data_IF_929823456253
#
_entry.id   IF_929823456253
#
_cell.length_a   1.000
_cell.length_b   1.000
_cell.length_c   1.000
_cell.angle_alpha   90.00
_cell.angle_beta   90.00
_cell.angle_gamma   90.00
#
_symmetry.space_group_name_H-M   'P 1'
#
loop_
_entity.id
_entity.type
_entity.pdbx_description
1 polymer ?
#
# COMPACT_ATOMS: atom_id res chain seq x y z
N UNK A 1 26.39 -5.67 14.13
CA UNK A 1 25.62 -3.98 13.73
C UNK A 1 24.02 -4.66 13.78
N UNK A 2 23.35 -4.13 14.62
CA UNK A 2 21.92 -4.66 14.58
C UNK A 2 21.22 -3.31 13.83
N UNK A 3 20.07 -3.44 12.47
CA UNK A 3 19.57 -3.03 12.77
C UNK A 3 18.28 -3.15 13.44
N UNK A 4 17.38 -2.21 13.33
CA UNK A 4 16.54 -1.89 14.10
C UNK A 4 15.20 -2.51 13.50
N UNK A 5 14.29 -3.56 14.77
CA UNK A 5 13.13 -3.77 14.17
C UNK A 5 12.25 -2.86 14.34
N UNK A 6 11.73 -2.70 13.06
CA UNK A 6 9.93 -1.84 13.55
C UNK A 6 9.31 -2.42 14.11
N UNK A 7 8.37 -1.33 14.32
CA UNK A 7 6.74 -2.45 15.18
C UNK A 7 5.52 -1.10 15.05
N UNK A 8 4.62 -1.93 14.58
CA UNK A 8 3.02 -0.63 14.37
C UNK A 8 3.20 -0.37 15.49
N UNK A 9 2.90 1.10 15.89
CA UNK A 9 2.37 1.54 16.69
C UNK A 9 0.51 1.56 16.50
N UNK A 10 0.08 0.95 17.39
CA UNK A 10 -1.59 0.25 17.71
C UNK A 10 -2.37 1.68 18.07
N UNK A 11 -1.86 2.68 18.78
CA UNK A 11 -2.59 3.63 19.51
C UNK A 11 -2.46 4.62 18.64
N UNK A 12 -1.78 4.44 17.29
CA UNK A 12 -1.99 5.01 15.81
C UNK A 12 -3.38 5.22 14.73
N UNK A 13 -3.93 4.01 15.20
CA UNK A 13 -5.21 3.60 14.68
C UNK A 13 -6.26 4.63 14.91
N UNK A 14 -7.31 5.03 13.99
CA UNK A 14 -8.20 5.91 14.06
C UNK A 14 -9.31 4.67 14.43
N UNK A 15 -10.36 5.04 15.78
CA UNK A 15 -11.21 4.29 16.42
C UNK A 15 -12.23 4.58 15.32
N UNK A 16 -12.60 5.68 14.66
CA UNK A 16 -13.42 5.96 13.84
C UNK A 16 -13.19 5.13 12.03
N UNK A 17 -12.87 4.75 11.64
CA UNK A 17 -12.16 4.26 10.53
C UNK A 17 -13.50 3.25 10.38
N UNK A 18 -14.28 3.82 8.87
CA UNK A 18 -14.90 2.37 8.23
C UNK A 18 -14.05 1.63 7.08
N UNK A 19 -14.38 0.53 7.44
CA UNK A 19 -13.53 -0.61 6.65
C UNK A 19 -14.75 -1.29 5.98
N UNK A 20 -14.45 -1.71 4.27
CA UNK A 20 -15.46 -2.11 3.50
C UNK A 20 -14.90 -3.84 3.63
N UNK A 21 -16.16 -4.41 3.47
CA UNK A 21 -15.53 -6.04 3.13
C UNK A 21 -15.21 -6.78 4.46
N UNK A 22 -15.63 -6.35 5.58
CA UNK A 22 -15.14 -6.86 6.94
C UNK A 22 -14.15 -6.51 7.37
N UNK A 23 -13.23 -6.10 6.64
CA UNK A 23 -11.87 -5.36 6.63
C UNK A 23 -11.74 -4.78 7.95
N UNK A 24 -10.61 -5.21 8.82
CA UNK A 24 -10.26 -4.90 10.15
C UNK A 24 -9.20 -3.95 10.52
N UNK A 25 -8.99 -3.01 11.40
CA UNK A 25 -7.77 -2.63 11.80
C UNK A 25 -6.85 -3.43 12.01
N UNK A 26 -6.81 -4.71 12.61
CA UNK A 26 -5.83 -5.94 13.06
C UNK A 26 -5.53 -6.42 11.53
N UNK A 27 -6.02 -6.36 10.11
CA UNK A 27 -5.78 -6.88 9.02
C UNK A 27 -4.74 -6.00 8.84
N UNK A 28 -4.76 -4.83 8.94
CA UNK A 28 -4.36 -3.42 7.98
C UNK A 28 -2.98 -3.65 9.64
N UNK A 29 -2.98 -3.78 11.00
CA UNK A 29 -1.78 -4.03 11.57
C UNK A 29 -0.74 -5.11 11.26
N UNK A 30 -1.41 -6.09 10.72
CA UNK A 30 -0.32 -7.20 10.79
C UNK A 30 0.08 -7.65 9.39
N UNK A 31 -0.60 -6.73 8.16
CA UNK A 31 -0.14 -6.58 7.08
C UNK A 31 1.04 -5.64 7.18
N UNK A 32 1.54 -4.25 7.43
CA UNK A 32 2.18 -3.68 8.03
C UNK A 32 3.34 -4.36 8.70
N UNK A 33 3.35 -5.48 10.26
CA UNK A 33 3.98 -5.95 10.95
C UNK A 33 4.41 -6.83 9.93
N UNK A 34 3.88 -7.72 9.09
CA UNK A 34 5.06 -8.71 7.95
C UNK A 34 5.40 -7.49 7.03
N UNK A 35 5.22 -6.83 6.48
CA UNK A 35 6.69 -5.89 6.14
C UNK A 35 7.69 -5.83 6.75
N UNK A 36 7.23 -4.93 7.98
CA UNK A 36 8.51 -4.44 8.81
C UNK A 36 9.68 -5.52 9.32
N UNK A 37 9.03 -6.77 9.43
CA UNK A 37 9.44 -8.03 10.27
C UNK A 37 10.27 -8.33 9.06
N UNK A 38 9.90 -9.18 7.70
CA UNK A 38 10.90 -9.19 6.46
C UNK A 38 11.30 -7.87 5.78
N UNK A 39 11.35 -6.92 6.18
CA UNK A 39 12.65 -5.93 6.00
C UNK A 39 13.71 -6.13 6.84
N UNK A 40 13.27 -6.28 8.66
CA UNK A 40 14.28 -6.75 9.44
C UNK A 40 14.99 -7.68 8.78
N UNK A 41 14.55 -8.81 8.89
CA UNK A 41 15.15 -10.09 8.06
C UNK A 41 16.06 -10.33 7.57
N UNK A 42 15.43 -9.10 5.85
CA UNK A 42 16.59 -9.24 5.11
C UNK A 42 17.67 -8.53 5.11
N UNK A 43 17.53 -7.03 5.87
CA UNK A 43 18.39 -6.07 5.96
C UNK A 43 19.38 -6.48 7.13
N UNK A 44 19.21 -7.55 8.15
CA UNK A 44 19.75 -8.16 8.84
C UNK A 44 20.84 -8.84 8.31
N UNK A 45 20.31 -9.87 7.45
CA UNK A 45 21.38 -10.83 6.98
C UNK A 45 22.22 -10.03 5.86
N UNK A 46 21.90 -9.06 5.13
CA UNK A 46 22.45 -8.06 4.09
C UNK A 46 23.55 -7.67 5.29
N UNK A 47 23.67 -6.94 6.19
CA UNK A 47 24.37 -6.20 6.89
C UNK A 47 25.29 -7.37 7.08
N UNK A 48 25.01 -8.37 7.95
CA UNK A 48 25.87 -9.26 8.29
C UNK A 48 26.75 -10.20 7.14
N UNK A 49 26.57 -9.75 5.46
CA UNK A 49 27.32 -10.00 4.65
C UNK A 49 28.36 -8.91 4.09
N UNK A 50 27.88 -7.77 5.15
CA UNK A 50 28.76 -6.19 4.33
C UNK A 50 28.12 -5.98 3.50
N UNK A 51 26.90 -6.32 2.90
CA UNK A 51 26.14 -5.66 1.95
C UNK A 51 25.15 -4.98 2.36
N UNK A 52 24.85 -3.80 1.27
CA UNK A 52 23.76 -2.17 1.46
C UNK A 52 22.21 -2.85 2.10
N UNK A 53 21.35 -2.22 2.89
CA UNK A 53 19.83 -2.68 3.35
C UNK A 53 19.11 -2.83 1.65
N UNK A 54 17.95 -3.26 1.75
CA UNK A 54 17.37 -3.47 0.77
C UNK A 54 16.62 -2.38 0.10
N UNK A 55 16.15 -1.86 1.20
CA UNK A 55 15.54 -0.24 0.55
C UNK A 55 16.10 0.92 0.32
N UNK A 56 17.92 0.72 0.16
CA UNK A 56 19.26 1.53 0.05
C UNK A 56 19.24 1.26 -1.65
N UNK A 57 19.11 0.03 -2.14
CA UNK A 57 19.51 -0.13 -3.15
C UNK A 57 18.50 -0.24 -3.93
N UNK A 58 16.67 -0.62 -3.59
CA UNK A 58 15.96 -0.42 -4.56
C UNK A 58 15.54 1.28 -5.24
N UNK A 59 15.42 1.03 -6.24
CA UNK A 59 14.92 2.19 -7.46
C UNK A 59 13.39 2.54 -6.23
N UNK A 60 12.85 4.13 -5.68
CA UNK A 60 11.92 4.31 -5.78
C UNK A 60 10.13 3.34 -6.49
N UNK A 61 10.21 3.50 -7.26
CA UNK A 61 9.10 3.13 -8.19
C UNK A 61 9.11 1.43 -7.89
N UNK A 62 10.48 0.59 -7.95
CA UNK A 62 10.46 -0.73 -7.85
C UNK A 62 9.60 -1.10 -6.16
N UNK A 63 10.69 -0.55 -4.96
CA UNK A 63 10.01 0.05 -4.08
C UNK A 63 8.33 -0.27 -3.78
N UNK A 64 7.88 0.89 -4.29
CA UNK A 64 6.28 0.90 -4.39
C UNK A 64 5.66 -0.20 -4.57
N UNK A 65 5.84 -0.85 -5.73
CA UNK A 65 5.53 -1.63 -6.56
C UNK A 65 5.41 -3.49 -5.52
N UNK A 66 6.82 -3.50 -4.89
CA UNK A 66 7.42 -4.50 -3.99
C UNK A 66 6.39 -4.44 -2.78
N UNK A 67 6.27 -3.09 -2.23
CA UNK A 67 5.44 -2.87 -1.36
C UNK A 67 4.31 -3.03 -1.14
N UNK A 68 3.51 -2.65 -2.53
CA UNK A 68 1.97 -3.05 -2.43
C UNK A 68 1.32 -4.61 -2.60
N UNK A 69 2.79 -5.19 -3.39
CA UNK A 69 2.78 -6.45 -3.73
C UNK A 69 2.31 -7.33 -2.27
N UNK A 70 3.76 -7.15 -1.21
CA UNK A 70 3.97 -7.71 -0.09
C UNK A 70 2.21 -7.47 0.75
N UNK A 71 1.91 -6.11 0.96
CA UNK A 71 0.95 -5.76 1.49
C UNK A 71 -0.62 -6.46 1.07
N UNK A 72 -0.66 -6.18 -0.53
CA UNK A 72 -1.75 -8.12 -0.51
C UNK A 72 -1.85 -8.75 -0.54
N UNK A 73 -0.85 -9.44 -0.74
CA UNK A 73 -0.40 -10.73 -0.14
C UNK A 73 -0.73 -11.00 1.29
N UNK A 74 -0.06 -10.20 2.69
CA UNK A 74 -0.68 -10.21 3.52
C UNK A 74 -1.71 -9.48 4.82
N UNK A 75 -2.32 -9.13 3.67
CA UNK A 75 -4.08 -8.70 3.55
C UNK A 75 -4.57 -9.80 3.11
N UNK A 76 -4.37 -10.07 2.20
CA UNK A 76 -5.42 -11.66 1.93
C UNK A 76 -5.20 -12.63 3.13
N UNK A 77 -3.71 -13.16 3.60
CA UNK A 77 -3.69 -14.21 4.24
C UNK A 77 -4.48 -13.69 5.86
N UNK A 78 -4.11 -12.46 6.28
CA UNK A 78 -5.19 -12.29 7.43
C UNK A 78 -6.64 -11.90 7.29
N UNK A 79 -6.62 -11.03 6.36
CA UNK A 79 -8.53 -10.92 5.96
C UNK A 79 -9.35 -12.52 6.08
N UNK A 80 -10.46 -12.52 6.94
CA UNK A 80 -11.51 -13.58 6.62
C UNK A 80 -12.07 -12.98 5.30
N UNK A 81 -12.23 -12.68 4.56
CA UNK A 81 -13.35 -11.94 3.20
C UNK A 81 -12.71 -11.86 2.45
N UNK A 82 -10.86 -10.65 2.15
CA UNK A 82 -10.34 -10.59 0.79
C UNK A 82 -9.36 -11.69 0.71
N UNK A 83 -9.50 -11.81 -0.63
CA UNK A 83 -8.38 -12.82 -1.10
C UNK A 83 -7.26 -11.87 -2.09
N UNK A 84 -6.78 -12.23 -2.59
CA UNK A 84 -5.45 -11.85 -4.14
C UNK A 84 -6.46 -12.22 -5.15
N UNK A 85 -6.80 -11.04 -6.44
CA UNK A 85 -7.33 -11.35 -7.49
C UNK A 85 -6.53 -12.66 -8.24
N UNK A 86 -6.49 -13.29 -8.24
CA UNK A 86 -5.90 -14.65 -8.97
C UNK A 86 -5.70 -14.46 -10.88
N UNK A 87 -6.31 -13.56 -11.26
CA UNK A 87 -6.24 -12.77 -12.62
C UNK A 87 -5.01 -12.03 -12.65
N UNK A 88 -4.04 -12.67 -13.65
CA UNK A 88 -2.99 -11.85 -13.81
C UNK A 88 -3.13 -10.31 -14.58
N UNK A 89 -2.84 -9.54 -13.76
CA UNK A 89 -2.98 -7.88 -13.79
C UNK A 89 -4.58 -7.69 -13.86
N UNK A 90 -5.24 -8.28 -13.16
CA UNK A 90 -6.91 -8.19 -12.62
C UNK A 90 -6.46 -6.61 -12.18
N UNK A 91 -8.07 -6.38 -12.01
CA UNK A 91 -8.25 -5.16 -10.53
C UNK A 91 -9.34 -5.89 -10.05
N UNK A 92 -9.58 -5.35 -8.85
CA UNK A 92 -8.77 -5.00 -8.14
C UNK A 92 -7.92 -5.91 -7.57
N UNK A 93 -6.85 -5.55 -6.76
CA UNK A 93 -5.59 -6.19 -6.24
C UNK A 93 -6.12 -7.39 -5.07
N UNK A 94 -7.22 -6.81 -4.17
CA UNK A 94 -7.93 -7.67 -3.43
C UNK A 94 -9.22 -7.75 -4.10
N UNK A 95 -9.98 -8.91 -3.23
CA UNK A 95 -11.47 -9.09 -4.11
C UNK A 95 -12.33 -9.88 -2.91
N UNK A 96 -13.13 -9.83 -3.04
CA UNK A 96 -14.25 -10.34 -2.16
C UNK A 96 -13.94 -11.97 -2.58
N UNK A 97 -14.09 -12.99 -1.49
CA UNK A 97 -13.75 -14.39 -1.69
C UNK A 97 -14.72 -14.95 -1.86
N UNK A 98 -15.32 -15.56 -3.34
CA UNK A 98 -16.29 -16.72 -4.04
C UNK A 98 -17.58 -15.42 -5.14
N UNK A 99 -16.88 -14.19 -4.55
CA UNK A 99 -17.38 -13.86 -5.27
C UNK A 99 -17.24 -13.66 -7.27
N UNK A 100 -16.46 -13.86 -7.55
CA UNK A 100 -15.97 -13.54 -8.75
C UNK A 100 -15.24 -15.64 -8.68
N UNK A 101 -16.01 -16.08 -10.39
CA UNK A 101 -15.15 -17.58 -10.27
C UNK A 101 -14.06 -17.51 -10.31
N UNK A 102 -13.37 -18.79 -9.50
CA UNK A 102 -12.20 -18.91 -9.15
C UNK A 102 -11.16 -17.71 -8.51
N UNK A 103 -11.97 -16.60 -7.83
CA UNK A 103 -11.63 -15.79 -7.52
C UNK A 103 -10.70 -14.83 -8.74
N UNK A 104 -10.78 -14.92 -9.94
CA UNK A 104 -10.34 -14.34 -10.44
C UNK A 104 -10.88 -13.15 -11.34
N UNK A 105 -10.69 -11.96 -11.74
CA UNK A 105 -11.43 -10.79 -12.53
C UNK A 105 -10.55 -9.96 -13.11
N UNK A 106 -10.87 -9.55 -14.24
CA UNK A 106 -10.03 -8.29 -15.27
C UNK A 106 -9.89 -7.57 -14.31
N UNK A 107 -11.40 -7.05 -14.24
CA UNK A 107 -12.11 -5.46 -13.57
C UNK A 107 -13.28 -6.06 -12.75
N UNK A 108 -13.42 -5.68 -11.63
CA UNK A 108 -14.29 -6.09 -10.51
C UNK A 108 -14.48 -4.54 -9.79
N UNK A 109 -15.40 -5.05 -9.19
CA UNK A 109 -15.79 -3.88 -7.97
C UNK A 109 -16.08 -4.36 -6.81
N UNK A 110 -16.17 -5.61 -6.49
CA UNK A 110 -16.14 -6.18 -5.29
C UNK A 110 -14.92 -6.36 -4.80
N UNK A 111 -13.88 -5.65 -4.31
CA UNK A 111 -12.30 -5.15 -3.53
C UNK A 111 -12.33 -3.83 -3.21
N UNK A 112 -10.80 -4.67 -3.04
CA UNK A 112 -10.07 -2.76 -2.57
C UNK A 112 -8.36 -3.07 -3.40
N UNK A 113 -8.30 -1.79 -4.13
CA UNK A 113 -6.98 -1.72 -4.92
C UNK A 113 -6.17 -1.60 -3.40
N UNK A 114 -4.71 -1.79 -3.83
CA UNK A 114 -3.44 -1.80 -2.91
C UNK A 114 -2.96 -0.60 -3.30
N UNK A 115 -2.31 0.58 -2.93
CA UNK A 115 -1.57 1.20 -3.32
C UNK A 115 -0.42 1.54 -2.30
N UNK A 116 1.06 2.29 -2.68
CA UNK A 116 1.80 2.81 -1.91
C UNK A 116 2.67 3.63 -2.52
N UNK A 117 2.97 4.99 -1.58
CA UNK A 117 3.37 5.94 -1.98
C UNK A 117 4.65 6.55 -1.06
N UNK A 118 5.35 7.05 -1.61
CA UNK A 118 6.16 8.42 -0.05
C UNK A 118 5.85 10.06 -0.71
N UNK A 119 4.46 10.03 -0.92
CA UNK A 119 3.72 11.15 -0.90
C UNK A 119 3.11 11.57 0.23
N UNK A 120 3.56 12.16 1.23
CA UNK A 120 2.83 12.80 2.13
C UNK A 120 1.19 12.71 1.68
N UNK A 121 0.54 12.22 2.49
CA UNK A 121 -1.19 12.62 2.18
C UNK A 121 -1.76 11.77 0.81
N UNK A 122 -0.96 10.55 0.33
CA UNK A 122 -1.60 9.58 -0.23
C UNK A 122 -1.72 9.56 -1.54
N UNK A 123 -0.90 10.77 -2.21
CA UNK A 123 -1.00 10.65 -3.59
C UNK A 123 -0.29 9.90 -4.33
N UNK A 124 -1.05 9.50 -5.24
CA UNK A 124 -0.12 8.25 -6.06
C UNK A 124 -1.63 7.66 -7.70
N UNK A 125 -0.58 7.00 -8.54
CA UNK A 125 -0.69 7.70 -9.88
C UNK A 125 -1.63 5.68 -10.37
N UNK A 126 -2.57 5.40 -10.60
CA UNK A 126 -3.44 5.16 -10.60
C UNK A 126 -3.14 4.13 -12.09
N UNK A 127 -4.14 2.93 -12.71
CA UNK A 127 -4.35 2.65 -14.01
C UNK A 127 -5.49 2.85 -14.58
N UNK A 128 -5.86 4.20 -14.57
CA UNK A 128 -6.85 4.50 -15.02
C UNK A 128 -7.69 5.43 -13.89
N UNK A 129 -8.71 6.43 -14.73
CA UNK A 129 -10.08 6.70 -13.57
C UNK A 129 -10.88 5.47 -13.82
N UNK A 130 -10.74 5.16 -12.21
CA UNK A 130 -12.08 3.94 -11.87
C UNK A 130 -12.80 4.43 -10.73
N UNK A 131 -14.43 3.63 -10.64
CA UNK A 131 -14.26 3.53 -9.32
C UNK A 131 -14.20 2.59 -8.51
N UNK A 132 -13.58 2.75 -7.61
CA UNK A 132 -13.11 1.74 -6.68
C UNK A 132 -13.04 1.97 -5.38
N UNK A 133 -12.84 1.15 -4.30
CA UNK A 133 -12.26 1.60 -3.07
C UNK A 133 -10.66 1.06 -2.94
N UNK A 134 -9.99 2.44 -2.86
CA UNK A 134 -8.39 2.24 -2.99
C UNK A 134 -7.96 2.47 -1.18
N UNK A 135 -6.82 1.33 -0.70
CA UNK A 135 -5.85 1.57 -0.04
C UNK A 135 -4.47 2.20 -0.32
N UNK A 136 -4.63 3.68 0.32
CA UNK A 136 -3.03 3.83 -0.05
C UNK A 136 -2.32 3.68 1.60
N UNK A 137 -1.18 2.92 1.31
CA UNK A 137 -0.33 3.57 2.36
C UNK A 137 1.18 4.09 1.98
N UNK A 138 1.32 5.17 3.13
CA UNK A 138 2.30 5.72 2.81
C UNK A 138 3.46 5.63 3.89
N UNK A 139 4.90 5.81 2.94
CA UNK A 139 6.01 4.95 3.57
C UNK A 139 6.54 6.31 3.31
N UNK A 140 8.01 5.88 4.28
CA UNK A 140 9.08 6.78 4.25
C UNK A 140 10.24 5.36 4.90
N UNK A 141 11.64 5.91 3.82
CA UNK A 141 12.84 5.83 4.48
C UNK A 141 14.10 6.42 4.45
N UNK A 142 14.98 5.99 5.25
CA UNK A 142 15.96 6.55 5.43
C UNK A 142 17.18 6.40 4.99
N UNK A 143 17.85 7.30 3.57
CA UNK A 143 18.34 7.11 2.99
C UNK A 143 19.45 8.08 3.05
N UNK A 144 19.48 9.32 4.11
CA UNK A 144 20.55 9.98 4.19
C UNK A 144 21.27 10.25 5.79
N UNK A 145 20.59 9.33 6.86
CA UNK A 145 21.30 9.56 7.78
C UNK A 145 22.68 9.04 7.86
N UNK A 146 23.82 9.33 8.39
CA UNK A 146 25.09 8.79 8.58
C UNK A 146 25.85 8.89 9.92
N UNK A 147 26.33 7.71 10.35
CA UNK A 147 27.12 6.08 9.32
C UNK A 147 25.64 5.83 9.27
N UNK A 148 25.78 5.07 7.95
CA UNK A 148 24.49 4.10 7.11
C UNK A 148 24.00 3.00 8.92
N UNK A 149 24.92 2.81 9.48
CA UNK A 149 23.97 2.13 10.69
C UNK A 149 23.00 2.45 11.66
N UNK A 150 22.95 3.83 11.80
CA UNK A 150 22.00 4.67 12.45
C UNK A 150 20.84 5.10 11.30
N UNK A 151 20.91 4.71 10.26
CA UNK A 151 19.86 4.94 9.53
C UNK A 151 18.36 4.19 10.29
N UNK A 152 17.26 4.82 10.23
CA UNK A 152 15.86 4.12 10.60
C UNK A 152 15.66 3.25 10.27
N UNK A 153 14.70 2.23 10.17
CA UNK A 153 13.89 1.16 9.06
C UNK A 153 12.80 2.23 8.70
N UNK A 154 12.43 1.40 7.44
CA UNK A 154 11.37 1.90 6.25
C UNK A 154 9.99 1.83 7.73
N UNK A 155 9.45 2.66 7.27
CA UNK A 155 8.01 2.67 8.07
C UNK A 155 7.30 3.72 7.14
N UNK A 156 5.69 2.87 7.71
CA UNK A 156 4.69 3.31 6.99
C UNK A 156 4.06 4.19 8.27
N UNK A 157 3.80 5.70 8.26
CA UNK A 157 3.50 7.02 8.00
C UNK A 157 2.14 7.10 8.14
N UNK A 158 1.65 6.93 7.12
CA UNK A 158 0.07 6.96 7.09
C UNK A 158 -0.44 5.73 6.06
N UNK A 159 -2.21 5.49 6.65
CA UNK A 159 -2.66 4.61 5.68
C UNK A 159 -4.20 5.03 5.47
N UNK A 160 -4.82 5.09 4.24
CA UNK A 160 -5.99 5.80 3.56
C UNK A 160 -6.64 4.14 2.95
N UNK A 161 -8.22 4.36 3.70
CA UNK A 161 -8.79 3.44 2.65
C UNK A 161 -10.14 4.19 2.51
N UNK A 162 -10.41 4.40 1.06
CA UNK A 162 -11.64 5.32 0.79
C UNK A 162 -12.04 5.04 -0.52
N UNK A 163 -13.47 4.55 -0.84
CA UNK A 163 -13.87 4.50 -1.70
C UNK A 163 -13.76 5.92 -2.71
N UNK A 164 -13.63 5.72 -4.00
CA UNK A 164 -13.18 6.59 -5.29
C UNK A 164 -13.90 6.49 -6.03
N UNK A 165 -14.47 7.73 -7.02
CA UNK A 165 -15.54 7.40 -8.10
C UNK A 165 -14.14 8.09 -9.27
N UNK A 166 -15.13 7.98 -10.53
CA UNK A 166 -14.52 8.61 -11.45
C UNK A 166 -13.96 10.06 -11.70
N UNK A 167 -15.24 10.55 -11.17
CA UNK A 167 -14.64 12.22 -10.85
C UNK A 167 -13.89 13.13 -10.03
N UNK A 168 -13.25 11.81 -8.83
CA UNK A 168 -12.30 12.20 -8.04
C UNK A 168 -10.70 12.43 -8.91
N UNK A 169 -10.86 11.74 -10.37
CA UNK A 169 -9.69 11.83 -11.04
C UNK A 169 -9.37 13.30 -11.21
N UNK A 170 -8.43 13.43 -11.94
CA UNK A 170 -7.68 14.77 -13.08
C UNK A 170 -8.16 14.11 -14.04
N UNK A 171 -8.87 15.14 -14.98
CA UNK A 171 -8.97 15.25 -15.86
C UNK A 171 -7.91 16.01 -17.44
N UNK A 172 -7.33 14.62 -17.99
CA UNK A 172 -5.80 14.63 -18.48
C UNK A 172 -6.20 14.65 -19.96
N UNK A 173 -5.98 16.20 -20.64
CA UNK A 173 -6.75 15.74 -22.15
C UNK A 173 -6.01 15.15 -23.25
N UNK A 174 -4.90 14.44 -23.21
CA UNK A 174 -4.03 13.28 -23.97
C UNK A 174 -5.04 12.17 -23.93
N UNK A 175 -4.59 11.95 -25.57
CA UNK A 175 -5.45 11.07 -26.47
C UNK A 175 -4.70 9.77 -26.72
N UNK A 176 -5.69 8.74 -27.53
CA UNK A 176 -5.51 7.31 -26.81
C UNK A 176 -3.86 6.49 -26.96
N UNK A 177 -3.20 6.67 -26.56
CA UNK A 177 -1.79 6.04 -26.69
C UNK A 177 -1.23 5.82 -25.34
N UNK A 178 -1.69 5.00 -24.48
CA UNK A 178 -1.05 4.38 -23.62
C UNK A 178 -2.23 3.93 -22.47
N UNK A 179 -1.95 2.93 -21.27
CA UNK A 179 -2.55 2.82 -19.96
C UNK A 179 -2.72 3.93 -19.35
N UNK A 180 -3.93 5.32 -19.72
CA UNK A 180 -3.91 6.06 -19.57
C UNK A 180 -3.67 6.09 -17.56
N UNK A 181 -2.77 6.97 -17.21
CA UNK A 181 -2.56 7.11 -15.92
C UNK A 181 -3.21 8.12 -15.22
N UNK A 182 -4.07 7.66 -13.91
CA UNK A 182 -4.73 8.90 -13.62
C UNK A 182 -4.49 9.14 -12.02
N UNK A 183 -4.40 10.41 -11.41
CA UNK A 183 -4.25 10.82 -10.58
C UNK A 183 -5.33 11.54 -9.67
N UNK A 184 -5.76 11.34 -8.42
CA UNK A 184 -7.03 11.98 -7.97
C UNK A 184 -6.29 13.35 -8.12
N UNK A 185 -7.65 14.23 -7.93
CA UNK A 185 -7.77 15.77 -8.18
C UNK A 185 -7.50 16.20 -6.68
N UNK A 186 -7.37 17.89 -6.24
CA UNK A 186 -7.26 18.27 -4.63
C UNK A 186 -8.56 17.58 -4.15
N UNK A 187 -9.94 17.88 -4.38
CA UNK A 187 -10.91 17.09 -3.63
C UNK A 187 -10.88 15.62 -3.20
N UNK A 188 -10.65 15.23 -4.53
CA UNK A 188 -10.39 13.90 -4.24
C UNK A 188 -9.47 13.07 -3.68
N UNK A 189 -8.29 13.85 -3.15
CA UNK A 189 -7.36 13.47 -2.38
C UNK A 189 -7.65 14.21 -0.99
N UNK A 190 -8.69 15.03 -0.76
CA UNK A 190 -9.24 15.47 0.69
C UNK A 190 -9.89 14.19 0.85
N UNK A 191 -11.12 13.80 -0.30
CA UNK A 191 -11.78 12.73 0.33
C UNK A 191 -11.08 11.47 1.22
N UNK A 192 -10.36 11.14 0.15
CA UNK A 192 -9.49 9.84 0.64
C UNK A 192 -8.91 10.12 1.59
N UNK A 193 -8.18 11.50 2.29
CA UNK A 193 -7.59 11.99 3.67
C UNK A 193 -8.39 11.62 4.62
N UNK A 194 -10.10 12.04 4.86
CA UNK A 194 -10.57 12.05 5.52
C UNK A 194 -11.35 10.86 5.87
N UNK A 195 -10.80 9.28 4.98
CA UNK A 195 -10.95 8.04 5.28
C UNK A 195 -9.53 6.97 5.85
N UNK A 196 -8.82 8.21 6.73
CA UNK A 196 -7.77 7.44 7.45
C UNK A 196 -7.90 6.62 7.75
N UNK A 197 -7.21 5.59 8.26
CA UNK A 197 -7.22 4.19 9.17
C UNK A 197 -5.88 4.80 9.96
N UNK A 198 -4.65 5.01 9.73
CA UNK A 198 -3.41 4.98 10.92
C UNK A 198 -2.59 6.10 10.22
N UNK A 199 -2.00 7.00 11.30
CA UNK A 199 -1.11 7.90 11.30
C UNK A 199 -0.11 8.02 12.09
N UNK A 200 0.81 8.08 11.92
CA UNK A 200 2.20 8.11 12.61
C UNK A 200 3.00 9.24 13.33
#
# INVERSE_FOLDING_TARGET
MAIARNSVDVTKFNPGANFPFELRPQDVQMAMQDVYDFFYDVNSFLARKGLQRMDDMLRPAIMSGVLSDMLTASLAKHSRVLTENRYFNGHPDLIVQGVYPGNAVKAGVQGVEIKTTRKTGGAVDTHGAREQWMCVFVYETDATTEPVIDRRPMSFTEVYLGYVTTTDFRRNPRGELGTRTATLHKDGIKRLRESWIYRL
#
